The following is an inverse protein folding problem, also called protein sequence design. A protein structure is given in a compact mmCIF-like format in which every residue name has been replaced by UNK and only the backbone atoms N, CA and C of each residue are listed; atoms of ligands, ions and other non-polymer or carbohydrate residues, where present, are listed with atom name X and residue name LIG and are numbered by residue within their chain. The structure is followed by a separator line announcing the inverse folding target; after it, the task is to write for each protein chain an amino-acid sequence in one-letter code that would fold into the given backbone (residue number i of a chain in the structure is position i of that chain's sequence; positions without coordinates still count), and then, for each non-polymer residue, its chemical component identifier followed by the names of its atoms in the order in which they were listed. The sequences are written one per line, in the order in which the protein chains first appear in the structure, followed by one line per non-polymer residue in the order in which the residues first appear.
data_IF_418861778741
#
_entry.id   IF_418861778741
#
_cell.length_a   1.000
_cell.length_b   1.000
_cell.length_c   1.000
_cell.angle_alpha   90.00
_cell.angle_beta   90.00
_cell.angle_gamma   90.00
#
_symmetry.space_group_name_H-M   'P 1'
#
loop_
_entity.id
_entity.type
_entity.pdbx_description
1 polymer ?
#
# COMPACT_ATOMS: atom_id res chain seq x y z
N UNK A 1 -14.00 19.07 -5.24
CA UNK A 1 -12.37 19.33 -5.13
C UNK A 1 -11.83 18.24 -5.95
N UNK A 2 -12.10 17.17 -5.34
CA UNK A 2 -11.84 16.10 -6.30
C UNK A 2 -10.14 16.31 -5.73
N UNK A 3 -9.72 16.34 -4.55
CA UNK A 3 -8.74 16.57 -3.75
C UNK A 3 -8.24 15.62 -2.92
N UNK A 4 -7.98 13.90 -3.36
CA UNK A 4 -7.48 13.28 -2.05
C UNK A 4 -6.47 13.31 -0.97
N UNK A 5 -7.72 13.39 0.15
CA UNK A 5 -6.69 13.62 1.60
C UNK A 5 -7.14 11.60 2.14
N UNK A 6 -6.17 11.79 3.07
CA UNK A 6 -6.43 10.41 4.16
C UNK A 6 -6.05 10.78 4.85
N UNK A 7 -6.54 10.53 6.26
CA UNK A 7 -6.63 10.93 7.67
C UNK A 7 -6.83 9.84 8.14
N UNK A 8 -6.59 9.38 9.64
CA UNK A 8 -7.49 8.96 10.91
C UNK A 8 -8.65 9.20 11.14
N UNK A 9 -9.27 10.43 10.53
CA UNK A 9 -10.70 10.53 10.78
C UNK A 9 -10.66 12.08 10.79
N UNK A 10 -11.84 12.50 11.06
CA UNK A 10 -12.36 13.96 10.75
C UNK A 10 -13.08 14.57 11.99
N UNK A 11 -12.49 15.95 12.29
CA UNK A 11 -13.02 16.63 13.01
C UNK A 11 -13.30 18.01 13.02
N UNK A 12 -14.20 18.72 13.21
CA UNK A 12 -14.69 20.39 13.26
C UNK A 12 -13.40 20.50 14.76
N UNK A 13 -12.41 21.05 14.56
CA UNK A 13 -11.75 21.66 15.36
C UNK A 13 -10.16 22.31 14.84
N UNK A 14 -10.58 23.34 15.40
CA UNK A 14 -9.38 24.20 14.72
C UNK A 14 -7.58 23.91 15.14
N UNK A 15 -6.74 23.47 14.33
CA UNK A 15 -5.15 23.64 15.42
C UNK A 15 -4.93 24.85 15.69
N UNK A 16 -5.18 26.02 15.45
CA UNK A 16 -5.00 27.40 16.17
C UNK A 16 -4.84 27.20 17.80
N UNK A 17 -3.59 27.29 18.43
CA UNK A 17 -3.46 27.64 19.89
C UNK A 17 -3.47 25.71 20.44
N UNK A 18 -3.48 24.67 19.58
CA UNK A 18 -3.33 23.77 19.76
C UNK A 18 -1.85 23.00 19.46
N UNK A 19 -1.88 23.26 18.40
CA UNK A 19 -0.56 22.74 17.13
C UNK A 19 0.58 23.48 17.14
N UNK A 20 1.66 23.72 16.78
CA UNK A 20 2.49 24.18 16.14
C UNK A 20 3.35 23.44 15.23
N UNK A 21 4.03 23.56 14.33
CA UNK A 21 4.79 22.76 13.18
C UNK A 21 6.18 23.16 14.01
N UNK A 22 6.49 21.63 14.28
CA UNK A 22 7.92 21.63 14.79
C UNK A 22 9.26 21.78 14.07
N UNK A 23 8.65 21.26 12.46
CA UNK A 23 9.97 21.27 11.43
C UNK A 23 9.05 21.00 10.25
N UNK A 24 9.80 20.77 9.27
CA UNK A 24 9.76 20.66 7.62
C UNK A 24 10.80 19.59 7.17
N UNK A 25 10.52 18.62 6.70
CA UNK A 25 11.38 18.03 5.64
C UNK A 25 12.33 17.20 6.98
N UNK A 26 11.86 16.65 7.35
CA UNK A 26 12.53 15.95 8.59
C UNK A 26 11.55 14.47 8.62
N UNK A 27 12.67 13.46 9.48
CA UNK A 27 11.82 12.25 9.57
C UNK A 27 11.03 12.03 10.38
N UNK A 28 9.74 11.37 10.19
CA UNK A 28 8.60 11.46 10.82
C UNK A 28 8.44 10.02 11.40
N UNK A 29 7.71 9.55 12.34
CA UNK A 29 6.92 8.29 12.56
C UNK A 29 5.35 8.59 12.16
N UNK A 30 5.27 7.68 11.26
CA UNK A 30 3.45 7.65 10.79
C UNK A 30 2.89 6.30 11.01
N UNK A 31 2.03 6.35 11.92
CA UNK A 31 1.38 5.10 12.58
C UNK A 31 2.44 4.09 13.05
N UNK A 32 3.52 3.84 12.82
CA UNK A 32 4.16 2.09 13.01
C UNK A 32 5.28 2.50 11.97
N UNK A 33 5.31 3.02 11.16
CA UNK A 33 6.00 3.29 9.82
C UNK A 33 7.08 4.62 10.45
N UNK A 34 8.38 4.32 9.54
CA UNK A 34 9.21 6.20 9.53
C UNK A 34 8.78 6.47 8.03
N UNK A 35 8.82 7.65 7.96
CA UNK A 35 9.10 8.61 6.72
C UNK A 35 9.90 9.51 6.64
N UNK A 36 11.06 9.56 5.86
CA UNK A 36 11.59 10.23 5.39
C UNK A 36 11.84 11.13 4.38
N UNK A 37 12.34 12.83 4.31
CA UNK A 37 12.24 13.14 3.18
C UNK A 37 12.40 12.23 1.99
N UNK A 38 11.96 12.34 0.82
CA UNK A 38 11.53 11.86 -0.63
C UNK A 38 11.15 10.38 -0.65
N UNK A 39 10.58 10.04 0.16
CA UNK A 39 10.09 8.30 0.49
C UNK A 39 8.36 8.73 -0.10
N UNK A 40 8.35 7.82 -1.48
CA UNK A 40 7.14 7.54 -2.18
C UNK A 40 5.85 7.13 -1.47
N UNK A 41 4.80 7.82 -1.70
CA UNK A 41 3.73 7.56 -0.79
C UNK A 41 2.72 7.09 -1.78
N UNK A 42 2.64 6.01 -1.90
CA UNK A 42 1.26 5.45 -2.62
C UNK A 42 -0.14 5.16 -1.45
N UNK A 43 -1.36 6.11 -2.15
CA UNK A 43 -2.71 5.34 -1.06
C UNK A 43 -3.86 5.64 -2.23
N UNK A 44 -4.65 4.56 -1.79
CA UNK A 44 -6.01 3.98 -2.02
C UNK A 44 -6.56 3.66 -1.25
N UNK A 45 -7.82 3.22 -1.53
CA UNK A 45 -8.90 2.47 -0.78
C UNK A 45 -8.77 1.58 0.56
N UNK A 46 -7.07 0.91 0.23
CA UNK A 46 -7.00 -0.05 1.67
C UNK A 46 -6.07 0.50 2.34
N UNK A 47 -5.53 1.40 2.09
CA UNK A 47 -4.61 2.34 2.58
C UNK A 47 -3.59 3.17 2.45
N UNK A 48 -2.26 3.20 2.84
CA UNK A 48 -0.79 4.05 2.64
C UNK A 48 -0.09 3.16 2.53
N UNK A 49 0.77 3.36 1.61
CA UNK A 49 2.41 2.20 1.33
C UNK A 49 3.12 4.02 2.01
N UNK A 50 4.42 3.69 2.20
CA UNK A 50 5.84 4.11 2.24
C UNK A 50 6.55 3.49 1.73
N UNK A 51 7.20 4.08 0.77
CA UNK A 51 8.09 3.24 -0.01
C UNK A 51 9.34 4.11 -0.36
N UNK A 52 10.35 3.55 0.46
CA UNK A 52 12.21 4.25 0.49
C UNK A 52 12.34 4.30 -1.08
N UNK A 53 13.04 5.28 -1.42
CA UNK A 53 13.32 5.23 -3.09
C UNK A 53 14.67 4.31 -3.61
N UNK A 54 15.39 3.60 -2.84
CA UNK A 54 16.15 2.57 -3.04
C UNK A 54 15.46 1.27 -3.04
N UNK A 55 14.37 1.16 -2.77
CA UNK A 55 13.46 0.28 -2.97
C UNK A 55 12.37 -0.13 -4.01
N UNK A 56 12.21 1.52 -4.50
CA UNK A 56 11.24 1.27 -5.61
C UNK A 56 10.76 0.57 -6.81
N UNK A 57 11.70 0.22 -6.95
CA UNK A 57 12.03 -0.97 -8.40
C UNK A 57 11.93 -2.32 -8.03
N UNK A 58 12.51 -2.68 -6.20
CA UNK A 58 11.78 -4.09 -6.40
C UNK A 58 10.69 -4.14 -6.19
N UNK A 59 9.93 -3.15 -5.62
CA UNK A 59 8.02 -3.17 -5.10
C UNK A 59 7.76 -2.71 -6.31
N UNK A 60 7.91 -2.34 -7.17
CA UNK A 60 7.38 -2.37 -8.48
C UNK A 60 7.12 -3.76 -9.05
N UNK A 61 8.08 -4.36 -9.34
CA UNK A 61 8.75 -5.96 -9.83
C UNK A 61 8.09 -6.55 -9.15
N UNK A 62 7.80 -6.69 -7.96
CA UNK A 62 7.13 -7.51 -7.19
C UNK A 62 5.76 -7.28 -7.09
N UNK A 63 5.08 -6.00 -7.05
CA UNK A 63 3.47 -5.68 -7.53
C UNK A 63 3.11 -6.75 -9.05
N UNK A 64 3.96 -6.18 -10.00
CA UNK A 64 3.83 -6.81 -11.11
C UNK A 64 3.41 -8.24 -11.51
N UNK A 65 4.67 -9.22 -10.55
CA UNK A 65 4.22 -10.08 -10.36
C UNK A 65 2.98 -11.00 -9.38
N UNK A 66 2.73 -10.20 -8.39
CA UNK A 66 1.29 -10.66 -7.71
C UNK A 66 0.24 -9.97 -8.40
N UNK A 67 0.04 -8.85 -9.05
CA UNK A 67 -1.16 -8.64 -9.99
C UNK A 67 -1.06 -10.01 -11.13
N UNK A 68 0.10 -9.97 -11.79
CA UNK A 68 -0.06 -11.43 -12.66
C UNK A 68 -1.09 -12.33 -11.92
N UNK A 69 -0.15 -12.43 -11.17
CA UNK A 69 -1.07 -13.83 -10.24
C UNK A 69 -2.05 -14.04 -10.10
N UNK A 70 -2.94 -12.70 -9.71
CA UNK A 70 -4.22 -12.43 -9.33
C UNK A 70 -5.38 -12.26 -10.09
N UNK A 71 -4.78 -11.75 -11.06
CA UNK A 71 -5.58 -11.82 -12.63
C UNK A 71 -5.38 -13.52 -12.89
N UNK A 72 -4.60 -14.52 -13.49
CA UNK A 72 -4.73 -15.59 -13.46
C UNK A 72 -5.94 -16.73 -12.44
N UNK A 73 -5.63 -15.86 -11.12
CA UNK A 73 -6.75 -17.19 -10.17
C UNK A 73 -8.23 -16.23 -10.58
N UNK A 74 -8.37 -15.14 -11.03
CA UNK A 74 -9.44 -14.37 -11.28
C UNK A 74 -10.01 -14.70 -12.76
N UNK A 75 -9.40 -14.96 -13.54
CA UNK A 75 -9.78 -15.70 -14.60
C UNK A 75 -10.34 -17.35 -14.67
N UNK A 76 -9.54 -17.96 -13.57
CA UNK A 76 -9.94 -19.22 -13.53
C UNK A 76 -11.16 -19.23 -12.76
N UNK A 77 -11.33 -18.32 -11.68
CA UNK A 77 -12.55 -18.43 -10.86
C UNK A 77 -13.91 -17.82 -11.34
N UNK A 78 -13.62 -17.31 -12.54
CA UNK A 78 -14.14 -16.70 -13.66
C UNK A 78 -15.30 -17.61 -14.83
N UNK A 79 -13.73 -19.04 -14.97
CA UNK A 79 -14.94 -20.14 -15.62
C UNK A 79 -15.45 -21.13 -15.00
N UNK A 80 -15.27 -20.93 -13.85
CA UNK A 80 -16.20 -21.49 -13.03
C UNK A 80 -15.33 -22.61 -11.93
N UNK A 81 -14.05 -22.20 -11.60
CA UNK A 81 -13.04 -22.45 -10.46
C UNK A 81 -13.91 -21.99 -8.91
N UNK A 82 -13.69 -23.12 -7.89
CA UNK A 82 -13.62 -22.51 -6.72
C UNK A 82 -12.34 -21.43 -6.44
N UNK A 83 -13.06 -20.38 -5.47
CA UNK A 83 -11.37 -19.52 -5.00
C UNK A 83 -10.92 -20.70 -4.52
N UNK A 84 -11.06 -21.18 -3.83
CA UNK A 84 -9.83 -22.46 -3.09
C UNK A 84 -8.70 -23.08 -4.26
N UNK A 85 -9.51 -23.80 -4.82
CA UNK A 85 -8.89 -24.48 -6.18
C UNK A 85 -8.02 -23.60 -7.07
N UNK A 86 -8.61 -22.51 -7.64
CA UNK A 86 -7.33 -21.44 -8.57
C UNK A 86 -7.01 -20.81 -7.56
N UNK A 87 -6.98 -20.46 -6.62
CA UNK A 87 -5.47 -20.01 -5.39
C UNK A 87 -4.48 -21.40 -5.19
N UNK A 88 -4.55 -22.64 -4.77
CA UNK A 88 -4.10 -23.28 -4.89
C UNK A 88 -3.27 -23.87 -6.34
N UNK A 89 -4.18 -23.86 -6.96
CA UNK A 89 -3.54 -23.81 -8.60
C UNK A 89 -2.54 -23.12 -9.20
N UNK A 90 -2.70 -21.55 -8.62
CA UNK A 90 -1.51 -20.56 -9.02
C UNK A 90 -0.42 -20.47 -7.54
N UNK A 91 -0.43 -21.06 -6.84
CA UNK A 91 0.36 -21.52 -5.93
C UNK A 91 0.39 -20.23 -4.81
N UNK A 92 -0.90 -19.52 -4.37
CA UNK A 92 -0.61 -18.22 -4.29
C UNK A 92 -0.21 -17.66 -2.88
N UNK A 93 -0.39 -18.33 -1.57
CA UNK A 93 0.49 -18.43 -0.48
C UNK A 93 2.10 -18.37 -0.57
N UNK A 94 2.63 -19.22 -1.39
CA UNK A 94 3.61 -19.08 -1.46
C UNK A 94 4.40 -18.19 -2.68
N UNK A 95 3.78 -17.66 -3.48
CA UNK A 95 4.01 -16.93 -4.31
C UNK A 95 5.41 -15.83 -3.89
N UNK A 96 5.26 -15.29 -2.58
CA UNK A 96 6.14 -14.27 -2.14
C UNK A 96 7.38 -15.19 -1.06
N UNK A 97 7.38 -16.46 -1.03
CA UNK A 97 8.44 -16.70 -0.33
C UNK A 97 9.60 -16.74 -1.03
N UNK A 98 10.75 -16.07 -0.19
CA UNK A 98 11.78 -15.83 -1.02
C UNK A 98 12.53 -17.15 -0.59
N UNK A 99 13.49 -18.01 -1.50
CA UNK A 99 14.26 -19.11 -1.32
C UNK A 99 15.70 -18.83 -0.36
#
# INVERSE_FOLDING_TARGET
MGFPVYAKGLVCRTARGRMVQLSVNQPIRFGEAQVRPGDIIYADRNGICIIPPDRLMEVIEQAEIIEANENAVIEEMKRGMSAVEASQKANYEDMLKKN
#
